data_IF_425036861474
#
_entry.id   IF_425036861474
#
_cell.length_a   1.000
_cell.length_b   1.000
_cell.length_c   1.000
_cell.angle_alpha   90.00
_cell.angle_beta   90.00
_cell.angle_gamma   90.00
#
_symmetry.space_group_name_H-M   'P 1'
#
loop_
_entity.id
_entity.type
_entity.pdbx_description
1 polymer ?
#
# COMPACT_ATOMS: atom_id res chain seq x y z
N UNK A 1 -9.95 3.24 7.27
CA UNK A 1 -9.62 3.07 5.80
C UNK A 1 -10.75 3.49 5.10
N UNK A 2 -11.63 3.47 5.25
CA UNK A 2 -13.24 3.43 4.13
C UNK A 2 -13.37 5.14 3.78
N UNK A 3 -13.09 6.19 5.19
CA UNK A 3 -14.07 7.34 3.96
C UNK A 3 -12.81 8.08 3.25
N UNK A 4 -11.65 8.39 3.40
CA UNK A 4 -10.30 8.59 2.50
C UNK A 4 -10.41 7.55 1.17
N UNK A 5 -10.59 7.05 1.14
CA UNK A 5 -10.38 5.62 -0.05
C UNK A 5 -11.74 6.45 -1.03
N UNK A 6 -12.62 5.82 -0.46
CA UNK A 6 -13.96 6.53 -0.82
C UNK A 6 -14.04 7.88 -1.66
N UNK A 7 -13.63 8.67 -0.94
CA UNK A 7 -13.45 10.16 -1.36
C UNK A 7 -12.36 10.18 -2.52
N UNK A 8 -11.32 9.28 -2.81
CA UNK A 8 -10.30 9.35 -3.81
C UNK A 8 -10.09 8.37 -4.94
N UNK A 9 -10.90 7.66 -4.50
CA UNK A 9 -11.00 5.79 -5.46
C UNK A 9 -11.24 6.14 -7.11
N UNK A 10 -11.86 7.54 -7.43
CA UNK A 10 -11.65 7.86 -8.96
C UNK A 10 -10.13 8.33 -9.34
N UNK A 11 -9.59 9.18 -8.89
CA UNK A 11 -8.62 9.82 -9.02
C UNK A 11 -7.38 8.46 -9.07
N UNK A 12 -7.42 7.93 -8.02
CA UNK A 12 -6.69 6.67 -7.87
C UNK A 12 -5.72 5.94 -8.59
N UNK A 13 -6.27 5.96 -9.56
CA UNK A 13 -5.40 4.89 -10.86
C UNK A 13 -4.63 6.45 -11.78
N UNK A 14 -5.12 7.20 -12.16
CA UNK A 14 -4.58 8.21 -12.99
C UNK A 14 -3.45 8.92 -12.03
N UNK A 15 -3.52 8.79 -10.74
CA UNK A 15 -2.67 9.49 -9.70
C UNK A 15 -1.50 9.17 -9.70
N UNK A 16 -1.43 7.41 -9.54
CA UNK A 16 -0.72 6.62 -9.25
C UNK A 16 -0.81 5.36 -10.66
N UNK A 17 -0.31 6.25 -11.86
CA UNK A 17 0.36 5.44 -13.33
C UNK A 17 0.97 5.63 -13.49
N UNK A 18 1.80 6.38 -12.73
CA UNK A 18 3.42 6.24 -13.08
C UNK A 18 4.77 5.02 -12.16
N UNK A 19 3.58 5.05 -11.19
CA UNK A 19 4.27 4.48 -9.89
C UNK A 19 4.44 2.67 -10.12
N UNK A 20 5.35 2.56 -11.19
CA UNK A 20 5.97 1.20 -11.98
C UNK A 20 7.30 0.65 -11.20
N UNK A 21 8.14 1.61 -10.74
CA UNK A 21 9.57 0.70 -10.01
C UNK A 21 9.32 -0.18 -8.92
N UNK A 22 8.12 -0.10 -8.18
CA UNK A 22 8.35 -1.84 -7.28
C UNK A 22 7.44 -2.83 -8.14
N UNK A 23 7.28 -2.51 -9.40
CA UNK A 23 6.73 -3.99 -9.77
C UNK A 23 7.00 -4.76 -9.90
N UNK A 24 8.54 -4.86 -10.59
CA UNK A 24 9.56 -5.52 -10.69
C UNK A 24 10.45 -6.16 -9.86
N UNK A 25 10.18 -5.41 -8.34
CA UNK A 25 10.72 -5.98 -7.40
C UNK A 25 9.74 -7.03 -6.76
N UNK A 26 8.28 -6.80 -6.47
CA UNK A 26 7.61 -8.15 -7.03
C UNK A 26 7.29 -9.42 -7.61
N UNK A 27 7.26 -8.86 -8.99
CA UNK A 27 7.95 -9.77 -10.18
C UNK A 27 8.68 -10.72 -9.63
N UNK A 28 10.22 -10.18 -9.32
CA UNK A 28 11.17 -10.94 -8.96
C UNK A 28 10.87 -12.11 -7.33
N UNK A 29 10.27 -11.53 -6.26
CA UNK A 29 9.36 -12.22 -5.16
C UNK A 29 8.60 -13.07 -5.84
N UNK A 30 7.86 -13.11 -6.70
CA UNK A 30 6.61 -13.79 -6.83
C UNK A 30 7.63 -14.87 -8.08
N UNK A 31 8.30 -14.72 -8.24
CA UNK A 31 9.00 -15.93 -9.10
C UNK A 31 9.79 -16.69 -8.41
N UNK A 32 10.36 -15.95 -6.74
CA UNK A 32 11.31 -16.56 -6.19
C UNK A 32 10.39 -17.82 -5.02
N UNK A 33 8.60 -17.29 -4.66
CA UNK A 33 7.91 -18.35 -3.70
C UNK A 33 7.07 -18.53 -4.82
N UNK A 34 6.88 -18.57 -6.02
CA UNK A 34 6.19 -19.30 -6.87
C UNK A 34 4.15 -18.84 -6.88
N UNK A 35 3.82 -19.65 -6.07
CA UNK A 35 2.19 -19.69 -6.13
C UNK A 35 1.67 -19.20 -5.11
N UNK A 36 0.44 -19.34 -5.08
CA UNK A 36 0.00 -18.84 -3.23
C UNK A 36 0.45 -17.94 -2.60
N UNK A 37 0.17 -16.88 -3.59
CA UNK A 37 0.28 -15.19 -3.41
C UNK A 37 -0.71 -14.58 -2.60
N UNK A 38 -0.75 -13.79 -1.19
CA UNK A 38 -1.66 -12.76 -0.67
C UNK A 38 -1.09 -10.96 -0.89
N UNK A 39 -1.59 -10.51 -1.53
CA UNK A 39 -1.91 -8.95 -1.45
C UNK A 39 -2.93 -8.53 -0.48
N UNK A 40 -1.91 -8.18 0.55
CA UNK A 40 -2.76 -7.29 1.72
C UNK A 40 -3.40 -5.53 1.31
N UNK A 41 -4.40 -5.13 1.44
CA UNK A 41 -4.92 -4.13 0.85
C UNK A 41 -4.75 -3.74 -0.88
N UNK A 42 -4.93 -5.26 -1.11
CA UNK A 42 -5.00 -4.78 -2.67
C UNK A 42 -5.56 -3.78 -3.85
N UNK A 43 -6.45 -2.87 -2.96
CA UNK A 43 -7.15 -1.70 -4.08
C UNK A 43 -7.75 -2.29 -5.21
N UNK A 44 -7.40 -1.32 -6.11
CA UNK A 44 -7.65 -1.22 -7.45
C UNK A 44 -6.87 -2.34 -8.12
N UNK A 45 -6.17 -2.61 -7.47
CA UNK A 45 -5.38 -4.01 -7.93
C UNK A 45 -3.92 -3.97 -9.23
N UNK A 46 -3.66 -2.82 -8.44
CA UNK A 46 -2.02 -2.44 -9.23
C UNK A 46 -0.99 -3.50 -9.09
N UNK A 47 -0.43 -4.61 -8.79
CA UNK A 47 0.32 -5.39 -7.80
C UNK A 47 -0.53 -6.61 -8.05
N UNK A 48 -2.01 -6.78 -8.37
CA UNK A 48 -2.15 -7.87 -8.31
C UNK A 48 -2.56 -8.24 -9.58
N UNK A 49 -3.03 -7.26 -10.86
CA UNK A 49 -3.08 -7.49 -12.25
C UNK A 49 -1.55 -7.97 -12.89
N UNK A 50 -0.54 -7.09 -12.25
CA UNK A 50 0.93 -7.35 -12.71
C UNK A 50 1.26 -8.96 -12.11
N UNK A 51 0.70 -8.98 -11.38
CA UNK A 51 1.57 -10.44 -11.44
C UNK A 51 0.45 -11.02 -11.70
N UNK A 52 -0.36 -11.29 -12.15
CA UNK A 52 -1.70 -12.57 -12.94
C UNK A 52 -1.09 -12.14 -14.28
N UNK A 53 -1.13 -10.95 -14.78
CA UNK A 53 -0.22 -10.92 -16.27
C UNK A 53 1.08 -11.97 -16.42
N UNK A 54 1.83 -11.73 -15.17
CA UNK A 54 3.35 -12.09 -15.27
C UNK A 54 2.91 -13.92 -15.43
N UNK A 55 1.42 -14.59 -14.96
CA UNK A 55 1.28 -16.00 -14.53
C UNK A 55 0.94 -16.48 -13.27
N UNK A 56 0.86 -15.76 -12.11
CA UNK A 56 0.91 -16.13 -10.84
C UNK A 56 -0.61 -16.03 -10.83
N UNK A 57 -1.15 -16.65 -9.37
CA UNK A 57 -2.50 -16.97 -8.66
C UNK A 57 -1.80 -15.97 -7.63
N UNK A 58 -2.92 -14.94 -7.81
CA UNK A 58 -2.93 -13.92 -6.61
C UNK A 58 -4.02 -13.72 -5.86
N UNK A 59 -4.18 -14.06 -4.56
CA UNK A 59 -5.27 -13.52 -3.88
C UNK A 59 -5.14 -12.03 -3.07
N UNK A 60 -6.63 -11.29 -3.34
CA UNK A 60 -6.56 -9.84 -2.38
C UNK A 60 -7.29 -9.69 -1.58
N UNK A 61 -7.02 -9.32 -0.59
CA UNK A 61 -8.01 -8.92 0.27
C UNK A 61 -8.20 -6.68 -0.04
N UNK A 62 -9.23 -6.37 1.08
CA UNK A 62 -9.13 -5.20 0.53
C UNK A 62 -10.63 -5.06 1.68
N UNK A 63 -10.98 -3.92 2.00
CA UNK A 63 -12.29 -3.54 3.10
C UNK A 63 -12.76 -2.52 1.87
N UNK A 64 -12.23 -2.09 1.56
CA UNK A 64 -12.81 -0.61 0.24
C UNK A 64 -13.77 -0.64 -0.92
N UNK A 65 -14.94 -0.30 -0.98
CA UNK A 65 -15.73 -1.15 -2.33
C UNK A 65 -15.29 -0.36 -3.17
N UNK A 66 -15.25 0.98 -3.13
CA UNK A 66 -15.08 1.87 -3.87
C UNK A 66 -13.67 1.61 -4.94
N UNK A 67 -12.59 1.07 -4.17
CA UNK A 67 -11.43 0.67 -4.74
C UNK A 67 -11.77 -0.95 -5.71
N UNK A 68 -12.27 -1.89 -4.57
CA UNK A 68 -12.90 -2.60 -5.26
C UNK A 68 -13.30 -2.63 -6.68
N UNK A 69 -14.69 -2.14 -6.60
CA UNK A 69 -15.46 -1.87 -8.08
C UNK A 69 -14.44 -1.60 -9.15
N UNK A 70 -13.40 -0.45 -8.97
CA UNK A 70 -12.40 -0.25 -9.96
C UNK A 70 -11.60 -1.31 -10.30
N UNK A 71 -11.29 -2.13 -9.91
CA UNK A 71 -11.02 -3.07 -9.71
C UNK A 71 -11.15 -4.35 -10.89
N UNK A 72 -12.40 -4.83 -10.32
CA UNK A 72 -13.72 -5.35 -10.92
C UNK A 72 -13.72 -4.78 -12.74
N UNK A 73 -14.22 -3.42 -12.78
CA UNK A 73 -13.99 -2.71 -14.07
C UNK A 73 -12.76 -3.04 -14.78
N UNK A 74 -11.82 -3.35 -14.08
CA UNK A 74 -10.46 -3.58 -14.81
C UNK A 74 -10.34 -4.95 -15.09
N UNK A 75 -10.83 -6.05 -14.76
CA UNK A 75 -10.65 -7.09 -14.58
C UNK A 75 -12.12 -7.30 -15.76
N UNK A 76 -12.95 -6.72 -15.71
CA UNK A 76 -14.17 -6.84 -16.90
C UNK A 76 -13.56 -6.91 -18.39
N UNK A 77 -12.58 -5.84 -18.60
CA UNK A 77 -11.64 -5.35 -20.07
C UNK A 77 -10.31 -6.63 -19.99
N UNK A 78 -10.36 -7.40 -19.01
CA UNK A 78 -8.67 -8.68 -18.90
C UNK A 78 -9.74 -9.91 -18.52
N UNK A 79 -10.60 -10.57 -19.13
CA UNK A 79 -11.24 -11.41 -18.19
C UNK A 79 -10.61 -13.31 -18.47
N UNK A 80 -9.64 -13.08 -18.83
CA UNK A 80 -8.66 -14.16 -18.85
C UNK A 80 -7.77 -14.12 -17.47
N UNK A 81 -7.66 -12.96 -16.94
CA UNK A 81 -7.13 -12.77 -15.48
C UNK A 81 -7.76 -13.06 -14.45
N UNK A 82 -8.81 -13.35 -14.59
CA UNK A 82 -9.84 -13.65 -13.19
C UNK A 82 -9.69 -15.42 -13.02
N UNK A 83 -9.42 -15.77 -14.00
CA UNK A 83 -8.66 -17.63 -13.42
C UNK A 83 -7.45 -17.38 -12.47
N UNK A 84 -6.43 -16.35 -12.33
CA UNK A 84 -5.86 -16.09 -11.42
C UNK A 84 -5.92 -15.18 -10.89
N UNK A 85 -6.83 -14.28 -10.66
CA UNK A 85 -7.16 -13.44 -9.54
C UNK A 85 -8.48 -14.04 -8.81
N UNK A 86 -7.99 -13.88 -7.35
CA UNK A 86 -9.35 -13.99 -6.13
C UNK A 86 -8.95 -13.05 -5.09
N UNK A 87 -10.67 -12.07 -5.34
CA UNK A 87 -10.54 -11.50 -4.35
C UNK A 87 -11.43 -11.50 -3.38
N UNK A 88 -10.83 -11.10 -1.82
CA UNK A 88 -11.99 -11.05 -0.60
C UNK A 88 -12.41 -9.90 -0.47
N UNK A 89 -13.37 -9.14 -0.28
CA UNK A 89 -14.04 -8.01 0.22
C UNK A 89 -14.32 -8.41 1.91
N UNK A 90 -13.46 -8.07 2.83
CA UNK A 90 -12.92 -8.13 3.97
C UNK A 90 -12.04 -7.11 4.74
N UNK A 91 -12.28 -6.71 5.93
CA UNK A 91 -11.63 -6.12 7.00
C UNK A 91 -10.03 -7.17 7.71
N UNK A 92 -9.31 -7.29 6.98
CA UNK A 92 -8.25 -7.71 7.33
C UNK A 92 -7.97 -8.39 8.62
N UNK A 93 -8.25 -7.61 9.52
CA UNK A 93 -8.45 -7.84 10.96
C UNK A 93 -9.90 -8.87 11.07
N UNK A 94 -9.93 -8.83 11.01
CA UNK A 94 -11.28 -9.95 11.13
C UNK A 94 -12.01 -11.10 10.74
N UNK A 95 -10.93 -11.03 9.34
CA UNK A 95 -10.90 -12.31 8.05
C UNK A 95 -9.87 -13.31 8.26
N UNK A 96 -10.78 -14.70 8.46
CA UNK A 96 -10.20 -15.59 8.83
C UNK A 96 -10.22 -16.25 7.46
N UNK A 97 -8.61 -16.90 6.98
CA UNK A 97 -7.99 -17.58 6.04
C UNK A 97 -7.76 -19.40 6.58
N UNK A 98 -8.20 -20.21 6.09
CA UNK A 98 -7.59 -21.54 6.02
C UNK A 98 -6.60 -21.87 5.13
N UNK A 99 -6.52 -21.07 3.83
CA UNK A 99 -5.48 -20.79 3.17
C UNK A 99 -3.91 -20.63 3.31
N UNK A 100 -2.78 -20.91 2.96
CA UNK A 100 -1.45 -20.97 3.80
C UNK A 100 -0.84 -20.27 2.18
N UNK A 101 -0.25 -19.15 2.68
CA UNK A 101 0.87 -18.39 1.56
C UNK A 101 2.37 -18.21 1.39
N UNK A 102 2.43 -18.72 0.60
CA UNK A 102 3.86 -18.72 0.50
C UNK A 102 4.57 -17.09 0.53
N UNK A 103 3.64 -15.75 -0.18
CA UNK A 103 4.64 -14.89 -0.47
C UNK A 103 3.19 -13.95 -0.15
N UNK A 104 3.36 -13.29 1.21
CA UNK A 104 2.63 -12.38 1.98
C UNK A 104 2.99 -10.91 1.60
N UNK A 105 2.34 -9.70 0.76
CA UNK A 105 2.51 -8.56 0.70
C UNK A 105 1.69 -7.65 1.57
N UNK A 106 2.68 -6.71 2.27
CA UNK A 106 2.04 -5.52 2.53
C UNK A 106 2.30 -4.60 1.39
N UNK A 107 1.87 -4.19 0.15
CA UNK A 107 2.22 -3.07 -0.51
C UNK A 107 2.07 -1.74 0.01
N UNK A 108 2.99 -0.92 -0.76
CA UNK A 108 2.67 0.31 -0.71
C UNK A 108 2.02 1.41 0.59
N UNK A 109 2.80 0.90 1.53
CA UNK A 109 2.49 1.96 2.95
C UNK A 109 1.27 1.47 3.51
N UNK A 110 1.12 0.22 3.25
CA UNK A 110 -0.32 -0.37 3.98
C UNK A 110 0.02 -0.17 5.42
N UNK A 111 0.96 -0.69 5.82
CA UNK A 111 0.79 -1.10 7.54
C UNK A 111 1.08 0.51 8.30
N UNK A 112 0.92 1.52 7.31
CA UNK A 112 0.75 2.65 7.86
C UNK A 112 -0.49 3.52 8.38
N UNK A 113 -1.31 2.32 7.63
CA UNK A 113 -2.93 2.83 8.32
C UNK A 113 -3.24 2.08 9.32
N UNK A 114 -2.68 1.06 10.03
CA UNK A 114 -2.68 0.93 10.85
C UNK A 114 -1.85 1.26 12.44
N UNK A 115 -2.67 2.54 12.59
CA UNK A 115 -1.86 3.49 13.60
C UNK A 115 -1.65 2.87 15.43
N UNK A 116 -3.14 2.26 15.59
CA UNK A 116 -2.66 1.54 16.88
C UNK A 116 -1.64 0.25 17.14
N UNK A 117 -0.80 -0.10 18.26
CA UNK A 117 -0.39 -0.93 18.30
C UNK A 117 -0.59 -2.34 18.10
N UNK A 118 -1.91 -2.26 18.85
CA UNK A 118 -2.69 -3.60 19.04
C UNK A 118 -3.33 -4.25 17.75
N UNK A 119 -3.72 -3.30 16.49
CA UNK A 119 -4.13 -3.59 15.16
C UNK A 119 -2.38 -3.91 14.45
N UNK A 120 -1.90 -3.18 15.35
CA UNK A 120 -0.39 -3.85 14.02
C UNK A 120 -0.20 -5.07 14.79
N UNK A 121 -0.28 -5.48 15.72
CA UNK A 121 0.40 -7.08 16.59
C UNK A 121 -0.96 -8.08 16.10
N UNK A 122 -2.00 -7.30 15.94
CA UNK A 122 -3.54 -8.27 15.24
C UNK A 122 -3.05 -8.71 13.97
N UNK A 123 -2.64 -7.41 12.94
CA UNK A 123 -2.47 -7.92 11.81
C UNK A 123 -1.73 -8.82 11.43
N UNK A 124 -0.21 -8.87 11.96
CA UNK A 124 0.93 -9.76 11.62
C UNK A 124 0.52 -10.72 12.49
N UNK A 125 -0.08 -10.75 13.41
CA UNK A 125 0.02 -12.64 14.12
C UNK A 125 -1.39 -13.30 12.99
N UNK A 126 -2.01 -12.36 12.50
CA UNK A 126 -3.27 -13.16 11.36
C UNK A 126 -2.14 -13.58 10.24
N UNK A 127 -1.47 -12.66 9.78
CA UNK A 127 -0.67 -12.92 8.43
C UNK A 127 0.69 -13.96 8.99
N UNK A 128 0.92 -13.98 10.08
CA UNK A 128 1.87 -15.37 10.80
C UNK A 128 1.17 -16.64 10.77
N UNK A 129 -0.09 -16.67 11.20
CA UNK A 129 -1.18 -17.50 10.98
C UNK A 129 -1.30 -17.84 9.71
N UNK A 130 -1.00 -17.17 8.36
CA UNK A 130 -1.45 -17.31 6.78
C UNK A 130 -0.29 -17.73 6.41
N UNK A 131 0.88 -17.30 6.94
CA UNK A 131 1.93 -17.62 6.19
C UNK A 131 2.56 -19.24 6.15
N UNK A 132 2.76 -19.70 5.31
CA UNK A 132 3.77 -21.30 5.05
C UNK A 132 4.76 -20.76 5.85
N UNK A 133 5.44 -22.35 6.31
CA UNK A 133 6.37 -22.53 6.83
C UNK A 133 7.59 -21.86 6.03
N UNK A 134 7.39 -22.24 4.69
CA UNK A 134 9.27 -21.89 3.87
C UNK A 134 8.52 -20.53 3.34
N UNK A 135 7.35 -19.33 3.56
CA UNK A 135 7.20 -18.25 3.02
C UNK A 135 7.69 -17.50 3.97
N UNK A 136 7.56 -15.97 2.72
CA UNK A 136 7.78 -14.46 3.31
C UNK A 136 6.68 -13.76 3.45
N UNK A 137 6.76 -12.66 4.33
CA UNK A 137 6.18 -11.67 4.33
C UNK A 137 6.76 -10.33 4.20
N UNK A 138 6.74 -9.46 2.76
CA UNK A 138 7.35 -8.37 2.61
C UNK A 138 6.22 -7.18 2.97
N UNK A 139 7.22 -6.33 3.62
CA UNK A 139 6.21 -4.72 4.02
C UNK A 139 7.31 -3.96 2.89
N UNK A 140 6.48 -2.82 2.62
CA UNK A 140 6.90 -2.00 1.93
C UNK A 140 6.29 -0.73 2.98
N UNK A 141 7.40 0.19 3.42
CA UNK A 141 7.15 1.91 4.00
C UNK A 141 8.19 2.80 3.07
N UNK A 142 7.68 3.92 3.52
CA UNK A 142 8.88 4.98 3.30
C UNK A 142 9.67 4.64 4.23
N UNK A 143 10.92 5.43 4.05
CA UNK A 143 11.89 5.55 5.44
C UNK A 143 11.69 7.14 5.77
N UNK A 144 11.11 6.72 7.38
CA UNK A 144 10.94 7.59 7.90
C UNK A 144 11.59 8.66 8.89
N UNK A 145 13.03 8.65 8.57
CA UNK A 145 14.38 9.25 8.84
C UNK A 145 13.97 10.65 8.13
N UNK A 146 13.70 10.77 6.52
CA UNK A 146 14.08 11.99 5.96
C UNK A 146 12.44 12.93 6.32
N UNK A 147 11.20 12.06 6.67
CA UNK A 147 10.32 13.38 7.40
C UNK A 147 10.30 13.53 8.51
N UNK A 148 11.36 13.07 9.59
CA UNK A 148 11.63 13.27 10.80
C UNK A 148 12.42 14.40 11.24
N UNK A 149 13.43 14.44 9.80
CA UNK A 149 14.19 15.27 9.83
C UNK A 149 14.11 16.44 9.47
N UNK A 150 12.78 16.92 8.38
CA UNK A 150 12.32 18.14 8.06
C UNK A 150 11.82 18.76 9.25
N UNK A 151 11.69 20.20 9.09
CA UNK A 151 11.01 20.49 9.55
C UNK A 151 9.44 21.03 9.06
N UNK A 152 8.42 21.20 10.10
CA UNK A 152 7.33 21.93 9.64
C UNK A 152 6.82 22.62 9.30
N UNK A 153 6.46 22.17 8.07
CA UNK A 153 5.86 24.08 7.18
C UNK A 153 4.42 23.81 7.09
N UNK A 154 3.54 24.28 7.70
CA UNK A 154 2.11 24.08 7.25
C UNK A 154 1.79 25.05 6.12
N UNK A 155 2.29 24.16 5.05
CA UNK A 155 2.64 25.03 3.68
C UNK A 155 1.67 23.96 2.88
N UNK A 156 1.03 24.83 1.96
CA UNK A 156 0.11 24.12 0.95
C UNK A 156 0.86 23.58 -0.39
N UNK A 157 1.28 22.17 -0.37
CA UNK A 157 1.94 21.50 -1.19
C UNK A 157 1.60 21.01 -2.71
N UNK A 158 1.89 21.52 -3.91
CA UNK A 158 1.32 20.95 -4.89
C UNK A 158 2.48 19.55 -5.26
N UNK A 159 1.44 18.99 -4.98
CA UNK A 159 2.20 17.18 -5.31
C UNK A 159 2.12 17.17 -6.62
N UNK A 160 1.40 16.75 -7.01
CA UNK A 160 1.21 16.41 -9.05
C UNK A 160 0.10 17.28 -9.67
N UNK A 161 0.06 16.90 -11.06
CA UNK A 161 -1.16 17.89 -11.80
C UNK A 161 -1.46 16.17 -13.19
N UNK A 162 -2.84 15.66 -12.86
CA UNK A 162 -3.18 14.99 -14.29
C UNK A 162 -4.30 14.90 -15.00
N UNK A 163 -4.67 14.48 -15.87
CA UNK A 163 -6.13 14.61 -16.71
C UNK A 163 -6.56 13.16 -15.52
N UNK A 164 -7.91 13.47 -14.94
CA UNK A 164 -8.80 12.64 -15.12
C UNK A 164 -9.34 12.07 -15.78
N UNK A 165 -9.51 10.38 -17.02
CA UNK A 165 -9.70 10.31 -17.88
C UNK A 165 -11.44 9.71 -17.85
N UNK A 166 -12.45 10.20 -16.72
CA UNK A 166 -13.32 9.89 -16.85
C UNK A 166 -14.19 11.21 -17.09
N UNK A 167 -13.73 12.37 -16.97
CA UNK A 167 -14.32 14.04 -17.11
C UNK A 167 -13.53 14.26 -18.00
N UNK A 168 -12.38 14.08 -18.31
CA UNK A 168 -11.25 14.78 -19.29
C UNK A 168 -10.71 16.40 -18.99
N UNK A 169 -11.35 16.32 -17.08
CA UNK A 169 -10.62 17.78 -16.23
C UNK A 169 -9.00 17.13 -15.33
N UNK A 170 -8.60 18.86 -15.63
CA UNK A 170 -7.52 18.72 -14.50
C UNK A 170 -7.68 18.79 -13.32
N UNK A 171 -6.64 17.77 -12.93
CA UNK A 171 -6.80 17.26 -11.20
C UNK A 171 -5.80 18.24 -10.81
N UNK A 172 -5.83 19.23 -9.88
CA UNK A 172 -4.41 19.67 -9.28
C UNK A 172 -4.59 18.85 -7.22
N UNK A 173 -3.47 17.80 -7.49
CA UNK A 173 -3.40 17.10 -6.23
C UNK A 173 -2.32 18.12 -4.98
N UNK A 174 -3.16 18.91 -4.41
CA UNK A 174 -2.26 19.76 -3.18
C UNK A 174 -2.45 18.85 -1.34
N UNK A 175 -1.48 19.27 -0.59
CA UNK A 175 -1.78 18.26 0.52
C UNK A 175 -1.32 19.80 1.20
N UNK A 176 -1.61 19.47 2.24
CA UNK A 176 -1.19 20.14 3.81
C UNK A 176 -0.92 18.85 4.63
N UNK A 177 -0.21 19.15 5.67
CA UNK A 177 0.85 17.55 6.33
C UNK A 177 0.65 18.92 7.42
N UNK A 178 0.71 17.82 8.85
CA UNK A 178 1.49 18.25 10.62
C UNK A 178 1.74 16.47 10.65
N UNK A 179 3.10 16.29 11.08
CA UNK A 179 3.38 15.35 12.09
C UNK A 179 3.90 15.69 13.30
N UNK A 180 2.72 14.66 13.70
CA UNK A 180 2.82 14.67 15.20
C UNK A 180 4.08 13.51 15.44
N UNK A 181 5.33 14.00 16.00
CA UNK A 181 6.80 12.71 16.37
C UNK A 181 6.15 12.02 17.60
N UNK A 182 6.08 12.56 18.24
CA UNK A 182 5.63 11.93 19.52
C UNK A 182 4.59 10.49 19.16
N UNK A 183 4.03 10.70 18.82
CA UNK A 183 2.86 9.93 17.97
C UNK A 183 3.62 8.60 16.77
N UNK A 184 4.11 9.23 16.21
CA UNK A 184 4.84 9.24 15.10
C UNK A 184 3.69 8.72 14.08
N UNK A 185 2.64 10.07 13.85
CA UNK A 185 1.44 9.79 13.11
C UNK A 185 1.60 11.33 12.13
N UNK A 186 1.64 11.20 10.85
CA UNK A 186 1.56 12.02 9.44
C UNK A 186 -0.17 12.21 9.66
N UNK A 187 -0.41 13.62 9.76
CA UNK A 187 -1.68 14.10 9.29
C UNK A 187 -1.60 15.16 8.09
N UNK A 188 -2.31 14.77 7.45
CA UNK A 188 -2.61 14.75 5.62
C UNK A 188 -3.96 15.33 5.51
N UNK A 189 -4.30 16.33 5.14
CA UNK A 189 -5.14 17.22 4.24
C UNK A 189 -5.32 17.17 2.98
N UNK A 190 -5.20 15.90 1.99
CA UNK A 190 -5.23 15.50 0.73
C UNK A 190 -6.43 16.78 0.02
N UNK A 191 -6.34 17.85 -0.94
CA UNK A 191 -7.44 18.69 -1.45
C UNK A 191 -7.15 18.06 -3.19
N UNK A 192 -8.22 17.68 -3.58
CA UNK A 192 -8.18 17.33 -5.36
C UNK A 192 -9.04 18.51 -5.78
N UNK A 193 -8.25 19.61 -6.40
CA UNK A 193 -9.10 20.79 -7.38
C UNK A 193 -9.03 19.91 -8.82
N UNK A 194 -10.90 19.79 -9.14
CA UNK A 194 -11.02 19.04 -10.52
C UNK A 194 -11.54 20.50 -11.02
N UNK A 195 -10.20 20.79 -12.52
CA UNK A 195 -10.77 22.49 -13.30
C UNK A 195 -11.90 21.84 -14.22
N UNK A 196 -12.54 22.43 -14.70
CA UNK A 196 -13.42 22.02 -15.86
C UNK A 196 -12.58 22.47 -17.05
N UNK A 197 -13.22 22.96 -18.08
CA UNK A 197 -13.01 23.54 -19.36
C UNK A 197 -13.07 24.96 -19.27
N UNK A 198 -14.12 25.80 -18.67
CA UNK A 198 -14.31 26.91 -18.36
C UNK A 198 -13.46 27.32 -17.23
N UNK A 199 -12.70 26.77 -17.02
CA UNK A 199 -11.96 26.63 -15.60
C UNK A 199 -12.22 27.27 -14.04
N UNK A 200 -13.51 26.41 -14.24
CA UNK A 200 -14.36 26.18 -12.59
C UNK A 200 -13.62 25.03 -11.71
N UNK A 201 -13.55 25.56 -10.61
CA UNK A 201 -12.95 24.53 -9.88
C UNK A 201 -14.00 23.65 -8.53
N UNK A 202 -13.51 22.49 -8.69
CA UNK A 202 -14.24 21.83 -7.79
C UNK A 202 -13.50 21.28 -6.95
N UNK A 203 -13.78 21.44 -5.68
CA UNK A 203 -12.80 21.14 -4.51
C UNK A 203 -13.00 19.88 -3.64
N UNK A 204 -12.47 18.91 -3.31
CA UNK A 204 -12.63 17.67 -2.51
C UNK A 204 -11.46 17.62 -1.54
N UNK A 205 -11.45 17.62 -0.26
CA UNK A 205 -10.89 17.17 0.74
C UNK A 205 -10.95 16.09 1.33
N UNK A 206 -10.31 15.25 1.22
CA UNK A 206 -9.70 14.23 1.69
C UNK A 206 -8.71 13.79 3.24
N UNK A 207 -9.40 14.03 4.43
CA UNK A 207 -7.85 14.18 5.05
C UNK A 207 -7.37 12.42 5.49
N UNK A 208 -6.26 12.39 6.01
CA UNK A 208 -6.09 11.42 6.13
C UNK A 208 -4.56 11.29 7.28
N UNK A 209 -4.40 9.98 8.17
CA UNK A 209 -3.71 9.68 8.97
C UNK A 209 -2.54 8.37 8.66
N UNK A 210 -1.56 8.34 8.67
CA UNK A 210 -0.60 8.09 8.08
C UNK A 210 0.66 7.49 9.27
N UNK A 211 0.55 6.51 9.92
CA UNK A 211 1.54 6.34 11.17
C UNK A 211 3.26 5.51 10.65
N UNK A 212 4.09 6.67 10.75
CA UNK A 212 5.73 6.24 10.10
C UNK A 212 5.90 5.24 11.32
N UNK A 213 7.29 4.42 10.50
CA UNK A 213 7.89 3.00 11.48
C UNK A 213 9.70 3.60 11.30
N UNK A 214 9.83 3.46 12.43
CA UNK A 214 11.26 2.99 12.63
C UNK A 214 11.87 1.67 12.35
N UNK A 215 13.18 1.04 11.77
CA UNK A 215 13.43 -0.03 11.76
C UNK A 215 13.49 -0.97 12.63
N UNK A 216 14.20 0.13 14.13
CA UNK A 216 14.42 -0.67 16.08
C UNK A 216 12.55 -0.99 15.98
N UNK A 217 12.20 -0.27 15.55
CA UNK A 217 10.78 -0.13 16.14
C UNK A 217 9.93 -1.79 15.57
N UNK A 218 9.76 -1.66 14.36
CA UNK A 218 9.29 -2.72 13.21
C UNK A 218 10.27 -3.89 13.92
N UNK A 219 11.34 -3.88 13.91
CA UNK A 219 12.25 -5.32 14.24
C UNK A 219 11.53 -5.93 15.78
N UNK A 220 11.50 -5.09 16.54
CA UNK A 220 10.73 -6.05 17.98
C UNK A 220 9.18 -6.09 17.66
N UNK A 221 8.54 -5.39 17.11
CA UNK A 221 7.12 -5.67 16.69
C UNK A 221 7.16 -7.05 15.72
N UNK A 222 7.87 -6.80 14.58
CA UNK A 222 8.01 -8.42 14.12
C UNK A 222 8.10 -9.39 14.99
N UNK A 223 9.38 -9.72 15.67
CA UNK A 223 9.68 -10.49 16.47
C UNK A 223 8.60 -11.37 17.81
N UNK A 224 7.62 -10.12 18.32
CA UNK A 224 6.51 -9.91 19.19
C UNK A 224 5.37 -10.57 18.45
N UNK A 225 5.99 -10.70 17.09
CA UNK A 225 4.35 -11.67 16.38
C UNK A 225 5.11 -12.97 15.45
N UNK A 226 6.38 -13.39 15.80
CA UNK A 226 7.00 -14.90 15.68
C UNK A 226 7.25 -14.58 14.41
N UNK A 227 8.24 -13.12 13.78
CA UNK A 227 8.57 -13.15 12.52
C UNK A 227 10.06 -12.44 12.94
N UNK A 228 11.17 -13.22 11.97
CA UNK A 228 12.20 -13.40 11.78
C UNK A 228 12.74 -11.73 10.75
N UNK A 229 13.21 -10.52 10.78
CA UNK A 229 13.77 -10.03 9.55
C UNK A 229 15.09 -10.94 9.01
N UNK A 230 14.62 -11.00 7.87
CA UNK A 230 15.64 -11.53 6.73
C UNK A 230 16.79 -11.03 5.93
N UNK A 231 16.25 -10.07 5.60
CA UNK A 231 16.57 -8.74 4.99
C UNK A 231 16.19 -7.46 5.08
N UNK A 232 16.40 -5.84 4.88
CA UNK A 232 16.00 -4.36 4.78
C UNK A 232 16.27 -4.13 3.33
N UNK A 233 15.87 -3.63 2.81
CA UNK A 233 16.22 -3.00 1.24
C UNK A 233 15.97 -1.32 1.48
N UNK A 234 17.07 -0.37 0.90
CA UNK A 234 16.58 0.88 0.94
C UNK A 234 15.59 1.50 -0.60
N UNK A 235 15.70 0.39 -1.37
CA UNK A 235 15.15 0.52 -2.77
C UNK A 235 14.66 -0.70 -3.18
N UNK A 236 13.64 -0.90 -4.30
CA UNK A 236 12.99 -1.89 -5.01
C UNK A 236 13.65 -2.50 -5.81
N UNK A 237 15.19 -1.96 -5.86
CA UNK A 237 16.41 -2.41 -6.36
C UNK A 237 17.12 -3.47 -5.76
N UNK A 238 17.20 -3.97 -4.44
CA UNK A 238 17.49 -4.47 -3.48
C UNK A 238 18.85 -3.93 -2.45
N UNK A 239 19.16 -2.52 -2.65
CA UNK A 239 20.30 -1.70 -2.68
C UNK A 239 20.00 -1.62 -0.66
N UNK A 240 21.37 -1.58 -0.20
CA UNK A 240 21.02 -1.29 0.89
C UNK A 240 20.46 -0.57 1.89
N UNK A 241 19.74 -0.64 2.98
CA UNK A 241 18.97 0.16 4.21
C UNK A 241 19.59 1.40 4.53
N UNK A 242 20.09 2.21 4.30
CA UNK A 242 20.64 3.80 4.37
C UNK A 242 19.74 4.58 5.67
N UNK A 243 20.35 5.76 5.87
CA UNK A 243 19.40 7.00 6.89
C UNK A 243 18.92 7.36 5.49
N UNK A 244 19.16 8.07 4.30
CA UNK A 244 18.59 8.68 3.35
C UNK A 244 18.01 7.92 2.17
N UNK A 245 17.81 6.50 2.47
CA UNK A 245 17.24 5.78 1.56
C UNK A 245 15.68 6.25 1.40
N UNK A 246 15.08 5.78 -0.08
CA UNK A 246 13.55 6.37 -0.12
C UNK A 246 12.94 5.57 0.88
N UNK A 247 13.15 3.74 1.01
CA UNK A 247 12.30 3.13 1.53
C UNK A 247 13.02 2.11 2.38
N UNK A 248 11.76 1.70 3.21
CA UNK A 248 12.38 0.49 3.96
C UNK A 248 11.40 -0.63 3.71
N UNK A 249 11.96 -1.59 2.99
CA UNK A 249 11.66 -2.43 2.27
C UNK A 249 12.21 -3.75 3.52
N UNK A 250 10.85 -4.79 3.85
CA UNK A 250 11.44 -5.36 5.20
C UNK A 250 10.86 -6.83 4.63
N UNK A 251 11.53 -7.68 4.36
CA UNK A 251 11.54 -9.06 4.54
C UNK A 251 12.25 -10.32 5.53
N UNK A 252 10.63 -10.63 6.10
CA UNK A 252 10.46 -11.35 7.45
C UNK A 252 9.96 -12.89 6.92
N UNK A 253 10.43 -13.63 7.86
CA UNK A 253 10.33 -15.28 7.57
C UNK A 253 9.48 -15.37 9.01
N UNK A 254 8.36 -16.42 9.14
CA UNK A 254 7.79 -16.91 10.52
C UNK A 254 9.32 -17.61 11.22
N UNK A 255 9.24 -17.42 12.36
CA UNK A 255 10.24 -18.26 13.63
C UNK A 255 9.40 -19.31 13.70
#
# INVERSE_FOLDING_TARGET
>A
MSAFYRAVARYYDAENADKTDDLAMYSRLAAEYSSEILDVGCGTGRVLIHLARAGYHVHGIDNDSAMLERLEKKLDRQPLLRERISVTKADVLRYESERKFKLILLTYNLLMHFREQERQIMLLQRLRRWLAADGALVIDLPNAGPAFASEDTESLTLERSFLDEESGHMIMLQSVSVLDRAEQVLHIDWIYDEIDGDGMVKRRLAPHQLRYFFLPELRLLLARCGFRIDGVFGDTEGGDYLADSERMIVYAKGT
#
